data_IF_887645453102
#
_entry.id   IF_887645453102
#
_cell.length_a   1.000
_cell.length_b   1.000
_cell.length_c   1.000
_cell.angle_alpha   90.00
_cell.angle_beta   90.00
_cell.angle_gamma   90.00
#
_symmetry.space_group_name_H-M   'P 1'
#
loop_
_entity.id
_entity.type
_entity.pdbx_description
1 polymer ?
#
# COMPACT_ATOMS: atom_id res chain seq x y z
N UNK A 1 37.69 -30.17 58.68
CA UNK A 1 36.99 -28.65 58.33
C UNK A 1 37.68 -28.11 57.24
N UNK A 2 37.20 -28.43 55.98
CA UNK A 2 37.57 -27.60 55.15
C UNK A 2 36.61 -27.01 54.19
N UNK A 3 36.20 -25.88 54.04
CA UNK A 3 35.77 -25.06 53.60
C UNK A 3 34.61 -25.15 52.08
N UNK A 4 33.90 -25.95 51.29
CA UNK A 4 33.80 -25.83 50.02
C UNK A 4 33.94 -24.61 49.78
N UNK A 5 34.48 -24.29 48.59
CA UNK A 5 34.55 -23.45 47.32
C UNK A 5 33.24 -23.11 47.06
N UNK A 6 31.96 -22.94 46.89
CA UNK A 6 31.14 -22.40 45.89
C UNK A 6 31.48 -21.13 44.97
N UNK A 7 32.26 -21.26 44.05
CA UNK A 7 32.04 -20.11 42.94
C UNK A 7 31.68 -20.70 41.48
N UNK A 8 29.85 -20.97 41.50
CA UNK A 8 29.54 -21.06 39.75
C UNK A 8 28.57 -20.14 39.20
N UNK A 9 27.89 -19.39 40.69
CA UNK A 9 27.20 -18.28 40.42
C UNK A 9 26.85 -17.50 39.16
N UNK A 10 28.01 -16.46 38.94
CA UNK A 10 27.97 -15.40 37.82
C UNK A 10 27.97 -16.54 36.61
N UNK A 11 28.67 -17.42 36.62
CA UNK A 11 28.74 -17.83 35.18
C UNK A 11 27.41 -18.64 34.78
N UNK A 12 26.95 -19.02 35.33
CA UNK A 12 25.53 -19.70 34.97
C UNK A 12 24.62 -18.85 34.97
N UNK A 13 24.26 -17.66 35.82
CA UNK A 13 24.07 -16.22 35.64
C UNK A 13 23.91 -15.55 34.37
N UNK A 14 24.93 -15.47 33.99
CA UNK A 14 25.90 -15.06 32.89
C UNK A 14 24.77 -15.83 31.55
N UNK A 15 25.14 -17.19 31.69
CA UNK A 15 24.79 -18.00 30.70
C UNK A 15 23.22 -17.94 30.34
N UNK A 16 22.27 -18.28 31.42
CA UNK A 16 20.96 -17.79 31.56
C UNK A 16 21.07 -16.47 31.18
N UNK A 17 21.08 -14.94 31.42
CA UNK A 17 20.92 -14.17 30.76
C UNK A 17 21.28 -14.13 29.02
N UNK A 18 22.35 -15.01 28.63
CA UNK A 18 22.53 -15.09 27.36
C UNK A 18 21.36 -15.94 26.32
N UNK A 19 20.51 -17.10 27.21
CA UNK A 19 19.98 -17.89 26.78
C UNK A 19 18.69 -16.80 26.62
N UNK A 20 18.11 -16.28 27.41
CA UNK A 20 17.14 -15.39 27.29
C UNK A 20 17.25 -13.97 26.34
N UNK A 21 18.52 -13.56 26.13
CA UNK A 21 18.41 -12.28 24.91
C UNK A 21 18.69 -13.01 23.78
N UNK A 22 19.23 -14.66 23.40
CA UNK A 22 18.92 -15.18 22.30
C UNK A 22 17.26 -15.66 22.15
N UNK A 23 16.78 -15.82 23.19
CA UNK A 23 15.15 -15.93 22.93
C UNK A 23 14.46 -14.67 22.42
N UNK A 24 15.16 -13.93 23.44
CA UNK A 24 14.04 -12.72 22.71
C UNK A 24 14.45 -12.03 21.12
N UNK A 25 15.32 -12.18 20.98
CA UNK A 25 16.57 -11.99 19.63
C UNK A 25 15.34 -12.70 18.68
N UNK A 26 15.40 -14.16 18.82
CA UNK A 26 14.58 -14.96 17.70
C UNK A 26 12.73 -14.17 17.85
N UNK A 27 12.60 -13.82 18.90
CA UNK A 27 11.15 -13.46 19.27
C UNK A 27 10.87 -12.30 18.37
N UNK A 28 11.89 -11.34 18.30
CA UNK A 28 11.79 -10.04 17.06
C UNK A 28 12.17 -10.44 16.59
N UNK A 29 13.15 -11.21 15.62
CA UNK A 29 12.92 -11.55 14.56
C UNK A 29 12.01 -12.36 13.82
N UNK A 30 10.95 -13.06 14.47
CA UNK A 30 9.95 -14.23 14.06
C UNK A 30 8.55 -12.58 14.10
N UNK A 31 8.90 -11.72 14.72
CA UNK A 31 7.84 -10.41 14.99
C UNK A 31 8.37 -9.55 13.58
N UNK A 32 9.19 -9.53 13.23
CA UNK A 32 10.11 -8.06 12.28
C UNK A 32 9.58 -9.17 11.24
N UNK A 33 9.37 -10.35 10.82
CA UNK A 33 9.22 -11.18 9.45
C UNK A 33 7.92 -11.20 9.16
N UNK A 34 7.30 -11.07 10.34
CA UNK A 34 5.70 -10.96 10.41
C UNK A 34 5.01 -9.70 9.79
N UNK A 35 5.77 -8.54 10.36
CA UNK A 35 5.62 -7.22 10.19
C UNK A 35 5.65 -6.66 8.58
N UNK A 36 7.33 -7.02 8.39
CA UNK A 36 7.50 -6.92 6.81
C UNK A 36 6.45 -7.67 5.67
N UNK A 37 6.24 -9.07 6.28
CA UNK A 37 5.07 -9.89 5.43
C UNK A 37 3.66 -8.80 4.86
N UNK A 38 3.66 -8.46 6.50
CA UNK A 38 1.81 -7.55 6.26
C UNK A 38 2.36 -6.19 5.75
N UNK A 39 3.22 -5.91 5.76
CA UNK A 39 3.28 -4.59 4.79
C UNK A 39 3.73 -4.87 3.26
N UNK A 40 4.18 -6.16 3.00
CA UNK A 40 4.64 -5.96 1.37
C UNK A 40 3.09 -6.44 0.71
N UNK A 41 1.94 -6.98 1.84
CA UNK A 41 0.65 -7.13 1.64
C UNK A 41 -0.40 -5.87 1.14
N UNK A 42 0.00 -5.06 1.98
CA UNK A 42 -0.12 -3.81 2.13
C UNK A 42 -0.02 -2.95 0.90
N UNK A 43 1.48 -2.95 0.49
CA UNK A 43 2.13 -2.56 -0.33
C UNK A 43 1.61 -2.58 -1.69
N UNK A 44 1.11 -4.06 -1.79
CA UNK A 44 0.44 -4.86 -3.02
C UNK A 44 -0.57 -4.40 -3.22
N UNK A 45 -1.47 -4.23 -2.16
CA UNK A 45 -3.36 -4.04 -2.32
C UNK A 45 -3.07 -2.58 -2.53
N UNK A 46 -2.02 -1.55 -2.29
CA UNK A 46 -2.08 0.02 -2.39
C UNK A 46 -2.31 -0.11 -3.93
N UNK A 47 -1.07 -0.65 -4.27
CA UNK A 47 -0.23 -0.59 -5.62
C UNK A 47 -1.63 -1.14 -6.75
N UNK A 48 -2.44 -2.03 -6.28
CA UNK A 48 -3.76 -2.26 -7.26
C UNK A 48 -4.22 -1.58 -7.02
N UNK A 49 -4.91 -0.81 -6.18
CA UNK A 49 -5.86 0.21 -5.81
C UNK A 49 -5.57 1.41 -6.62
N UNK A 50 -4.49 1.62 -6.45
CA UNK A 50 -4.16 2.43 -7.48
C UNK A 50 -4.08 2.66 -8.93
N UNK A 51 -3.83 1.52 -9.68
CA UNK A 51 -3.92 0.85 -10.96
C UNK A 51 -5.60 0.74 -11.42
N UNK A 52 -6.65 0.62 -10.16
CA UNK A 52 -7.66 0.17 -10.64
C UNK A 52 -8.41 1.42 -10.68
N UNK A 53 -7.90 2.48 -9.72
CA UNK A 53 -8.73 4.13 -9.66
C UNK A 53 -8.11 4.54 -10.84
N UNK A 54 -7.31 4.30 -11.57
CA UNK A 54 -6.71 5.01 -12.91
C UNK A 54 -7.74 4.76 -13.92
N UNK A 55 -8.42 3.29 -14.10
CA UNK A 55 -9.04 2.49 -15.01
C UNK A 55 -10.53 2.33 -14.69
N UNK A 56 -10.94 3.49 -13.48
CA UNK A 56 -11.95 3.43 -13.01
C UNK A 56 -13.08 3.70 -14.50
N UNK A 57 -13.16 4.23 -14.92
CA UNK A 57 -14.24 4.97 -16.29
C UNK A 57 -14.25 4.63 -17.02
N UNK A 58 -15.30 3.58 -17.37
CA UNK A 58 -15.90 3.10 -18.79
C UNK A 58 -16.98 1.40 -19.04
N UNK A 59 -16.91 0.79 -19.76
CA UNK A 59 -17.58 -0.01 -19.78
C UNK A 59 -17.81 -1.13 -18.52
N UNK A 60 -16.62 -1.48 -18.35
CA UNK A 60 -16.20 -1.97 -17.16
C UNK A 60 -15.94 -1.67 -15.66
N UNK A 61 -16.45 -0.43 -15.76
CA UNK A 61 -16.27 0.45 -14.47
C UNK A 61 -16.89 -0.32 -13.28
N UNK A 62 -18.25 -0.80 -13.42
CA UNK A 62 -18.78 -1.55 -11.89
C UNK A 62 -18.49 -2.94 -11.27
N UNK A 63 -17.57 -3.35 -12.79
CA UNK A 63 -16.61 -4.61 -12.14
C UNK A 63 -15.26 -4.24 -11.36
N UNK A 64 -14.32 -2.98 -11.77
CA UNK A 64 -13.78 -2.47 -11.06
C UNK A 64 -14.17 -1.63 -9.89
N UNK A 65 -15.23 -1.29 -9.79
CA UNK A 65 -15.89 -0.30 -8.40
C UNK A 65 -15.63 -1.94 -7.19
N UNK A 66 -16.50 -2.96 -7.95
CA UNK A 66 -16.61 -3.81 -6.54
C UNK A 66 -15.44 -4.93 -6.04
N UNK A 67 -14.19 -4.46 -7.41
CA UNK A 67 -13.03 -4.86 -6.90
C UNK A 67 -11.94 -4.03 -6.27
N UNK A 68 -12.12 -2.87 -6.16
CA UNK A 68 -11.61 -1.42 -5.39
C UNK A 68 -12.36 -1.95 -4.34
N UNK A 69 -13.35 -1.62 -3.89
CA UNK A 69 -14.18 -2.33 -2.42
C UNK A 69 -13.70 -3.61 -1.82
N UNK A 70 -13.49 -4.32 -2.65
CA UNK A 70 -12.75 -5.58 -1.55
C UNK A 70 -11.32 -5.34 -1.25
N UNK A 71 -10.75 -4.61 -2.50
CA UNK A 71 -9.26 -4.43 -2.02
C UNK A 71 -9.02 -3.16 -0.86
N UNK A 72 -10.01 -2.48 -0.62
CA UNK A 72 -10.41 -1.44 0.50
C UNK A 72 -10.66 -2.35 1.56
N UNK A 73 -11.13 -3.15 1.56
CA UNK A 73 -12.22 -4.18 2.95
C UNK A 73 -10.66 -4.76 3.08
N UNK A 74 -10.05 -5.52 2.77
CA UNK A 74 -8.84 -5.74 3.01
C UNK A 74 -7.77 -4.78 3.78
N UNK A 75 -7.49 -4.11 2.96
CA UNK A 75 -6.55 -2.77 4.15
C UNK A 75 -7.66 -2.57 5.39
N UNK A 76 -8.70 -2.14 5.84
CA UNK A 76 -9.70 -1.78 6.91
C UNK A 76 -9.74 -3.15 7.48
N UNK A 77 -9.45 -4.20 7.01
CA UNK A 77 -9.24 -5.42 7.90
C UNK A 77 -7.72 -5.64 8.79
N UNK A 78 -6.70 -5.40 7.92
CA UNK A 78 -5.37 -5.14 8.54
C UNK A 78 -5.37 -4.15 9.28
N UNK A 79 -5.74 -2.66 9.24
CA UNK A 79 -5.83 -1.77 10.31
C UNK A 79 -6.78 -2.10 11.03
N UNK A 80 -7.74 -2.65 11.12
CA UNK A 80 -8.61 -3.10 12.83
C UNK A 80 -7.86 -4.27 13.26
N UNK A 81 -7.11 -5.18 12.74
CA UNK A 81 -6.31 -6.00 13.30
C UNK A 81 -4.98 -5.37 13.91
N UNK A 82 -4.58 -3.98 13.34
CA UNK A 82 -3.36 -3.21 14.12
C UNK A 82 -4.15 -2.57 15.15
N UNK A 83 -5.20 -1.78 15.43
CA UNK A 83 -5.78 -1.07 16.47
C UNK A 83 -6.02 -2.09 17.08
N UNK A 84 -6.58 -3.42 17.48
CA UNK A 84 -7.09 -4.16 18.22
C UNK A 84 -5.57 -4.66 18.90
N UNK A 85 -4.56 -5.22 18.15
CA UNK A 85 -3.00 -5.05 18.72
C UNK A 85 -2.91 -4.30 19.76
N UNK A 86 -2.34 -2.71 19.51
CA UNK A 86 -2.31 -2.01 19.62
C UNK A 86 -2.84 -1.38 21.15
N UNK A 87 -4.10 -1.62 21.30
CA UNK A 87 -5.28 -1.37 22.50
C UNK A 87 -4.72 -3.03 23.47
N UNK A 88 -4.63 -4.34 22.98
CA UNK A 88 -4.05 -4.50 23.77
C UNK A 88 -2.85 -4.73 24.54
N UNK A 89 -1.53 -4.12 23.74
CA UNK A 89 -0.35 -3.62 24.28
C UNK A 89 -0.58 -2.27 25.32
N UNK A 90 -1.38 -1.73 25.07
CA UNK A 90 -1.53 -0.29 25.93
C UNK A 90 -0.58 0.89 25.27
N UNK A 91 -0.10 0.56 23.85
CA UNK A 91 0.25 1.92 23.68
C UNK A 91 -0.49 2.58 23.03
N UNK A 92 -0.68 4.02 23.16
CA UNK A 92 -1.21 5.45 22.34
C UNK A 92 -0.65 5.53 20.84
N UNK A 93 -1.73 5.54 20.24
CA UNK A 93 -1.74 6.03 18.62
C UNK A 93 -0.97 7.29 19.02
N UNK A 94 0.18 7.14 18.23
CA UNK A 94 1.00 8.05 17.68
C UNK A 94 -0.46 9.48 16.49
N UNK A 95 -0.55 10.79 17.01
CA UNK A 95 -1.08 11.04 15.75
C UNK A 95 -0.55 10.95 14.58
N UNK A 96 -1.52 10.52 13.36
CA UNK A 96 -1.06 10.24 12.04
C UNK A 96 -0.38 11.84 11.47
N UNK A 97 0.67 11.40 10.87
CA UNK A 97 1.07 12.84 10.12
C UNK A 97 0.14 12.87 8.56
N UNK A 98 -1.19 13.61 8.37
CA UNK A 98 -1.38 13.84 7.66
C UNK A 98 -0.89 14.11 6.30
N UNK A 99 0.01 13.41 5.49
CA UNK A 99 0.83 13.83 4.47
C UNK A 99 -0.20 14.84 3.51
N UNK A 100 -0.03 16.03 3.82
CA UNK A 100 -0.78 16.37 2.98
C UNK A 100 -0.08 16.77 1.96
N UNK A 101 -0.35 16.03 0.91
CA UNK A 101 0.17 15.98 -0.44
C UNK A 101 -0.43 17.58 -1.49
N UNK A 102 0.37 18.39 -1.55
CA UNK A 102 -0.47 19.63 -2.11
C UNK A 102 -0.60 19.08 -3.54
N UNK A 103 -1.98 18.78 -4.19
CA UNK A 103 -2.20 18.85 -5.57
C UNK A 103 -1.69 19.58 -6.34
N UNK A 104 -0.92 19.00 -7.32
CA UNK A 104 -0.27 19.95 -8.10
C UNK A 104 -1.08 20.54 -8.89
N UNK A 105 -1.03 22.24 -9.03
CA UNK A 105 -2.34 23.24 -9.35
C UNK A 105 -1.65 23.31 -10.79
N UNK A 106 -2.30 22.82 -12.28
CA UNK A 106 -2.04 23.22 -13.65
C UNK A 106 -2.13 24.67 -13.05
N UNK A 107 -0.89 25.09 -13.92
CA UNK A 107 -0.83 26.61 -14.57
C UNK A 107 -1.67 26.43 -15.65
N UNK A 108 -2.51 27.86 -15.95
CA UNK A 108 -3.14 28.67 -16.65
C UNK A 108 -2.10 28.27 -17.56
N UNK A 109 -2.74 27.92 -19.29
CA UNK A 109 -1.51 28.30 -20.32
C UNK A 109 -1.79 29.61 -20.67
N UNK A 110 -0.46 30.12 -20.78
CA UNK A 110 0.14 31.41 -21.00
C UNK A 110 -0.71 32.06 -22.14
N UNK A 111 -1.14 33.77 -22.00
CA UNK A 111 -2.02 34.67 -23.03
C UNK A 111 -1.40 34.30 -23.97
N UNK A 112 -1.74 34.26 -25.48
CA UNK A 112 -1.39 34.33 -26.30
C UNK A 112 -0.73 33.39 -27.38
N UNK A 113 -0.83 32.06 -26.97
CA UNK A 113 0.17 31.13 -27.30
C UNK A 113 -0.16 30.93 -28.61
N UNK A 114 0.61 30.63 -29.82
CA UNK A 114 0.52 30.47 -31.36
C UNK A 114 -0.51 29.42 -31.54
N UNK A 115 -1.63 29.49 -31.63
CA UNK A 115 -2.31 28.21 -32.20
C UNK A 115 -2.05 27.89 -33.22
N UNK A 116 -1.87 26.34 -33.94
CA UNK A 116 -1.83 26.17 -35.49
C UNK A 116 -2.92 25.18 -35.44
N UNK A 117 -4.08 25.25 -36.31
CA UNK A 117 -5.28 24.54 -36.50
C UNK A 117 -4.89 23.91 -38.27
N UNK A 118 -4.37 22.61 -37.57
CA UNK A 118 -4.61 21.16 -38.46
C UNK A 118 -6.07 20.60 -38.94
N UNK A 119 -6.29 20.88 -39.98
CA UNK A 119 -7.54 19.97 -40.75
C UNK A 119 -6.69 18.92 -41.60
N UNK A 120 -7.19 17.73 -41.10
CA UNK A 120 -7.34 16.36 -41.76
C UNK A 120 -8.44 16.47 -41.94
N UNK A 121 -8.14 16.18 -43.50
CA UNK A 121 -9.24 15.47 -44.48
C UNK A 121 -9.41 14.03 -43.99
N UNK A 122 -11.06 14.11 -43.87
CA UNK A 122 -11.47 12.65 -43.35
C UNK A 122 -11.63 11.50 -44.18
N UNK A 123 -11.01 10.19 -44.53
CA UNK A 123 -10.88 9.20 -45.54
C UNK A 123 -12.49 9.07 -45.82
N UNK A 124 -12.98 9.13 -46.65
CA UNK A 124 -14.66 8.72 -47.25
C UNK A 124 -15.10 7.48 -46.67
N UNK A 125 -14.31 6.65 -46.43
CA UNK A 125 -14.66 5.20 -45.79
C UNK A 125 -14.05 4.74 -44.77
N UNK A 126 -14.18 4.35 -43.58
CA UNK A 126 -13.67 3.55 -42.82
C UNK A 126 -12.54 2.60 -42.99
N UNK A 127 -11.25 2.56 -42.33
CA UNK A 127 -10.17 1.33 -43.02
C UNK A 127 -10.86 0.34 -41.92
N UNK A 128 -11.45 0.28 -41.30
CA UNK A 128 -11.74 -0.63 -40.26
C UNK A 128 -13.38 -1.49 -41.09
N UNK A 129 -14.14 -0.48 -41.19
CA UNK A 129 -15.87 -1.21 -41.18
C UNK A 129 -16.11 -0.93 -42.76
N UNK A 130 -15.66 -0.23 -43.65
CA UNK A 130 -15.84 0.90 -44.64
C UNK A 130 -17.35 1.66 -44.97
N UNK A 131 -17.54 1.75 -43.45
CA UNK A 131 -18.66 2.83 -43.63
C UNK A 131 -18.23 4.09 -43.86
N UNK A 132 -19.27 4.60 -44.06
CA UNK A 132 -19.34 6.28 -44.74
C UNK A 132 -19.88 7.40 -44.11
N UNK A 133 -20.20 7.03 -43.00
CA UNK A 133 -20.97 7.67 -41.97
C UNK A 133 -19.84 8.10 -40.68
N UNK A 134 -19.84 8.94 -40.44
CA UNK A 134 -19.21 9.05 -39.05
C UNK A 134 -19.80 9.34 -37.56
N UNK A 135 -21.00 8.97 -37.74
CA UNK A 135 -21.70 9.27 -36.75
C UNK A 135 -22.07 8.05 -36.46
N UNK A 136 -22.55 7.59 -35.05
CA UNK A 136 -22.82 6.68 -34.56
C UNK A 136 -24.15 6.28 -34.63
N UNK A 137 -24.95 5.16 -35.44
CA UNK A 137 -26.44 5.50 -35.66
C UNK A 137 -27.03 5.39 -34.07
N UNK A 138 -28.12 6.14 -34.37
CA UNK A 138 -29.11 5.63 -32.96
C UNK A 138 -29.67 4.31 -32.74
#
# INVERSE_FOLDING_TARGET
>A
MGMETTPPQGQDELSALRALVAEQAAKLERQDAEVTKRDSIIDILRAQLELLRHRQHGASSEKIDRKIEQFELMLEEIEASRAEAEVRSGRIPLPELEDVCEKPKRRPLPDGLPTEERIYPARCNCPTCGGTSFLKAP
#
